data_IF_860502446520
#
_entry.id   IF_860502446520
#
_cell.length_a   1.000
_cell.length_b   1.000
_cell.length_c   1.000
_cell.angle_alpha   90.00
_cell.angle_beta   90.00
_cell.angle_gamma   90.00
#
_symmetry.space_group_name_H-M   'P 1'
#
loop_
_entity.id
_entity.type
_entity.pdbx_description
1 polymer ?
#
# COMPACT_ATOMS: atom_id res chain seq x y z
N UNK A 1 13.98 -75.32 -52.26
CA UNK A 1 14.23 -74.61 -50.90
C UNK A 1 13.12 -73.34 -51.04
N UNK A 2 11.99 -73.99 -50.30
CA UNK A 2 10.64 -73.36 -50.05
C UNK A 2 10.54 -72.06 -48.99
N UNK A 3 11.29 -71.04 -49.67
CA UNK A 3 11.08 -69.91 -47.96
C UNK A 3 9.64 -69.35 -47.96
N UNK A 4 8.75 -69.67 -46.80
CA UNK A 4 7.90 -69.32 -46.55
C UNK A 4 7.81 -68.05 -45.26
N UNK A 5 7.53 -67.10 -46.40
CA UNK A 5 7.12 -65.78 -45.14
C UNK A 5 6.51 -65.93 -44.37
N UNK A 6 6.03 -65.64 -43.04
CA UNK A 6 4.97 -65.44 -42.59
C UNK A 6 4.75 -63.47 -42.70
N UNK A 7 3.07 -63.82 -43.03
CA UNK A 7 2.67 -62.41 -43.32
C UNK A 7 1.99 -62.05 -41.63
N UNK A 8 2.75 -61.32 -40.49
CA UNK A 8 1.61 -60.66 -39.50
C UNK A 8 1.13 -59.58 -40.48
N UNK A 9 -0.13 -59.79 -40.75
CA UNK A 9 -0.76 -58.61 -40.44
C UNK A 9 -1.69 -58.32 -39.27
N UNK A 10 -1.29 -58.01 -37.92
CA UNK A 10 -2.26 -57.88 -37.13
C UNK A 10 -2.86 -56.24 -37.49
N UNK A 11 -4.21 -55.61 -38.26
CA UNK A 11 -4.70 -54.38 -37.73
C UNK A 11 -4.77 -53.84 -36.27
N UNK A 12 -4.39 -52.74 -35.99
CA UNK A 12 -4.70 -52.26 -34.52
C UNK A 12 -6.37 -52.24 -35.03
N UNK A 13 -7.31 -52.72 -33.93
CA UNK A 13 -8.66 -52.26 -33.89
C UNK A 13 -8.41 -50.69 -33.43
N UNK A 14 -10.18 -50.20 -33.59
CA UNK A 14 -10.45 -48.94 -33.17
C UNK A 14 -10.11 -48.52 -31.52
N UNK A 15 -9.06 -47.86 -31.32
CA UNK A 15 -8.04 -47.53 -30.22
C UNK A 15 -9.56 -46.88 -29.12
N UNK A 16 -10.28 -47.41 -28.24
CA UNK A 16 -11.20 -47.23 -27.46
C UNK A 16 -11.11 -45.35 -26.72
N UNK A 17 -11.90 -44.54 -26.55
CA UNK A 17 -11.64 -43.57 -26.04
C UNK A 17 -11.02 -43.88 -24.70
N UNK A 18 -9.60 -43.50 -24.32
CA UNK A 18 -9.28 -43.42 -23.19
C UNK A 18 -10.03 -43.01 -22.11
N UNK A 19 -11.32 -43.67 -21.35
CA UNK A 19 -11.91 -42.88 -20.05
C UNK A 19 -11.15 -42.78 -18.64
N UNK A 20 -10.57 -41.80 -18.93
CA UNK A 20 -10.33 -41.25 -17.23
C UNK A 20 -9.14 -39.49 -17.69
N UNK A 21 -9.09 -39.28 -16.15
CA UNK A 21 -9.18 -37.86 -16.63
C UNK A 21 -7.17 -37.67 -16.63
N UNK A 22 -7.53 -36.69 -17.51
CA UNK A 22 -6.17 -36.45 -18.57
C UNK A 22 -4.92 -35.38 -18.02
N UNK A 23 -3.94 -35.89 -18.05
CA UNK A 23 -3.14 -35.27 -17.25
C UNK A 23 -3.18 -33.76 -17.82
N UNK A 24 -4.18 -33.65 -18.91
CA UNK A 24 -4.18 -31.88 -19.60
C UNK A 24 -5.39 -31.72 -18.78
N UNK A 25 -6.28 -32.30 -17.88
CA UNK A 25 -7.34 -31.67 -17.79
C UNK A 25 -7.22 -31.45 -16.08
N UNK A 26 -6.00 -32.11 -15.14
CA UNK A 26 -5.13 -31.80 -14.25
C UNK A 26 -5.09 -30.66 -13.97
N UNK A 27 -3.45 -30.43 -15.37
CA UNK A 27 -2.44 -29.04 -15.38
C UNK A 27 -3.53 -27.95 -15.61
N UNK A 28 -4.87 -28.04 -16.23
CA UNK A 28 -5.37 -27.09 -16.64
C UNK A 28 -6.94 -26.56 -15.84
N UNK A 29 -6.85 -27.31 -14.69
CA UNK A 29 -7.68 -27.04 -13.64
C UNK A 29 -6.81 -26.63 -12.37
N UNK A 30 -5.62 -26.88 -12.49
CA UNK A 30 -4.86 -26.53 -11.39
C UNK A 30 -4.16 -24.86 -11.50
N UNK A 31 -4.12 -25.01 -13.01
CA UNK A 31 -3.24 -23.25 -13.53
C UNK A 31 -4.49 -22.59 -13.31
N UNK A 32 -5.63 -23.13 -13.80
CA UNK A 32 -6.84 -21.88 -13.31
C UNK A 32 -7.05 -21.71 -12.03
N UNK A 33 -7.56 -22.45 -10.92
CA UNK A 33 -7.49 -22.62 -9.66
C UNK A 33 -6.33 -21.35 -9.34
N UNK A 34 -4.65 -21.89 -9.91
CA UNK A 34 -4.00 -20.75 -9.05
C UNK A 34 -3.60 -19.15 -10.32
N UNK A 35 -4.59 -19.47 -11.03
CA UNK A 35 -4.62 -17.68 -12.05
C UNK A 35 -5.97 -17.32 -11.34
N UNK A 36 -7.14 -17.84 -10.47
CA UNK A 36 -8.12 -17.27 -9.97
C UNK A 36 -7.71 -16.20 -8.83
N UNK A 37 -6.85 -17.04 -7.71
CA UNK A 37 -6.56 -17.07 -6.94
C UNK A 37 -5.19 -15.94 -6.62
N UNK A 38 -4.35 -15.86 -7.78
CA UNK A 38 -3.41 -14.92 -7.78
C UNK A 38 -4.02 -13.50 -8.02
N UNK A 39 -5.38 -13.80 -8.97
CA UNK A 39 -6.13 -12.38 -9.53
C UNK A 39 -6.96 -12.47 -7.86
N UNK A 40 -7.37 -12.85 -7.53
CA UNK A 40 -7.99 -12.40 -6.23
C UNK A 40 -7.41 -11.66 -4.87
N UNK A 41 -5.90 -12.18 -4.74
CA UNK A 41 -4.85 -12.18 -3.99
C UNK A 41 -4.45 -10.58 -4.36
N UNK A 42 -4.34 -10.33 -5.79
CA UNK A 42 -4.23 -8.60 -6.59
C UNK A 42 -5.41 -7.53 -6.19
N UNK A 43 -6.30 -8.06 -5.86
CA UNK A 43 -7.43 -7.60 -6.41
C UNK A 43 -7.95 -7.40 -4.53
N UNK A 44 -7.64 -8.29 -3.08
CA UNK A 44 -7.72 -7.84 -1.97
C UNK A 44 -6.37 -6.94 -1.65
N UNK A 45 -5.38 -6.76 -2.05
CA UNK A 45 -3.97 -5.38 -1.97
C UNK A 45 -4.79 -4.44 -2.39
N UNK A 46 -4.89 -5.00 -3.65
CA UNK A 46 -5.17 -3.53 -4.03
C UNK A 46 -6.63 -2.22 -4.11
N UNK A 47 -7.60 -3.40 -3.42
CA UNK A 47 -8.86 -2.80 -2.86
C UNK A 47 -9.03 -2.67 -1.39
N UNK A 48 -7.71 -3.11 -0.58
CA UNK A 48 -8.28 -2.77 1.18
C UNK A 48 -8.03 -1.11 1.11
N UNK A 49 -8.89 -0.92 1.73
CA UNK A 49 -9.18 1.15 2.15
C UNK A 49 -7.39 0.68 2.98
N UNK A 50 -7.01 2.26 2.03
CA UNK A 50 -5.78 2.17 1.96
C UNK A 50 -5.44 3.32 3.33
N UNK A 51 -6.68 3.03 4.29
CA UNK A 51 -6.63 4.22 5.76
C UNK A 51 -6.49 3.03 6.42
N UNK A 52 -6.92 1.74 6.36
CA UNK A 52 -6.74 1.03 7.41
C UNK A 52 -5.69 -0.16 7.39
N UNK A 53 -4.83 -0.37 8.98
CA UNK A 53 -3.78 -0.74 8.71
C UNK A 53 -4.08 -2.02 9.68
N UNK A 54 -3.43 -3.53 9.46
CA UNK A 54 -3.45 -4.02 10.27
C UNK A 54 -2.50 -3.77 11.55
N UNK A 55 -2.06 -3.15 11.69
CA UNK A 55 -0.71 -2.75 12.72
C UNK A 55 -0.63 -1.65 12.26
N UNK A 56 -0.88 -0.47 13.69
CA UNK A 56 -0.30 1.21 13.71
C UNK A 56 0.85 1.40 13.47
N UNK A 57 1.64 1.67 12.56
CA UNK A 57 3.05 1.80 12.58
C UNK A 57 3.42 3.69 13.12
N UNK A 58 2.44 4.24 13.65
CA UNK A 58 2.45 5.59 14.29
C UNK A 58 2.71 5.79 15.62
N UNK A 59 3.98 6.56 16.10
CA UNK A 59 3.82 6.75 17.57
C UNK A 59 3.08 7.52 18.60
N UNK A 60 1.96 7.08 19.62
CA UNK A 60 0.69 8.28 19.90
C UNK A 60 -0.30 8.15 19.17
N UNK A 61 -0.97 8.69 20.17
CA UNK A 61 -2.63 8.83 19.94
C UNK A 61 -3.28 9.36 18.29
N UNK A 62 -4.43 9.51 18.07
CA UNK A 62 -5.01 9.82 16.83
C UNK A 62 -5.15 11.68 16.72
N UNK A 63 -5.38 11.67 18.10
CA UNK A 63 -5.37 13.47 18.39
C UNK A 63 -4.62 13.48 19.63
N UNK A 64 -3.80 14.70 19.81
CA UNK A 64 -2.47 14.48 20.83
C UNK A 64 -2.03 16.29 20.97
N UNK A 65 -1.45 16.36 21.72
CA UNK A 65 -1.21 18.00 22.31
C UNK A 65 0.35 18.08 21.95
N UNK A 66 0.44 19.18 21.26
CA UNK A 66 1.69 19.51 21.20
C UNK A 66 2.26 21.06 21.37
N UNK A 67 3.59 21.45 21.71
CA UNK A 67 3.57 22.96 22.05
C UNK A 67 4.26 23.56 20.75
N UNK A 68 3.96 24.12 20.63
CA UNK A 68 4.08 25.17 19.21
C UNK A 68 6.04 25.09 19.03
N UNK A 69 6.72 24.63 20.03
CA UNK A 69 8.45 24.75 19.98
C UNK A 69 8.21 22.88 19.09
N UNK A 70 7.30 22.12 19.14
CA UNK A 70 7.05 20.86 18.65
C UNK A 70 7.15 21.11 17.05
N UNK A 71 6.78 22.03 16.57
CA UNK A 71 7.20 22.11 14.87
C UNK A 71 7.68 22.99 14.21
N UNK A 72 8.05 22.04 12.91
CA UNK A 72 8.78 22.68 11.85
C UNK A 72 8.36 23.39 10.84
N UNK A 73 7.95 25.04 10.19
CA UNK A 73 7.71 25.19 9.26
C UNK A 73 8.35 25.07 8.15
N UNK A 74 8.17 24.10 6.85
CA UNK A 74 8.37 23.43 5.71
C UNK A 74 7.73 23.39 4.49
N UNK A 75 8.31 22.76 3.50
CA UNK A 75 7.93 22.98 2.21
C UNK A 75 8.04 21.34 1.71
N UNK A 76 6.47 20.94 1.20
CA UNK A 76 6.48 19.58 0.78
C UNK A 76 6.98 19.68 -0.38
N UNK A 77 7.60 18.24 -0.71
CA UNK A 77 8.60 17.88 -2.23
C UNK A 77 8.15 17.20 -2.66
N UNK A 78 6.51 16.29 -2.71
CA UNK A 78 6.53 15.28 -3.18
C UNK A 78 5.86 15.72 -4.99
N UNK A 79 5.55 17.04 -4.98
CA UNK A 79 5.63 17.86 -6.48
C UNK A 79 6.23 18.95 -6.53
N UNK A 80 6.52 19.19 -7.56
CA UNK A 80 6.71 20.58 -7.96
C UNK A 80 6.43 22.02 -7.33
N UNK A 81 4.95 21.90 -6.98
CA UNK A 81 4.54 23.09 -6.40
C UNK A 81 4.66 23.13 -5.25
N UNK A 82 5.71 22.55 -4.09
CA UNK A 82 6.28 23.03 -2.98
C UNK A 82 5.58 23.51 -1.96
N UNK A 83 4.31 22.95 -1.62
CA UNK A 83 2.90 23.62 -0.67
C UNK A 83 3.72 23.48 0.71
N UNK A 84 3.52 25.13 1.37
CA UNK A 84 4.20 25.22 2.44
C UNK A 84 3.25 24.05 3.81
N UNK A 85 3.98 23.89 4.30
CA UNK A 85 3.57 22.94 5.69
C UNK A 85 3.69 23.03 6.68
N UNK A 86 3.24 23.09 7.88
CA UNK A 86 3.60 22.11 8.95
C UNK A 86 3.77 21.29 9.32
N UNK A 87 4.98 20.87 10.28
CA UNK A 87 5.31 19.25 10.14
C UNK A 87 5.44 19.40 12.36
N UNK A 88 4.61 18.33 12.79
CA UNK A 88 4.80 18.29 14.47
C UNK A 88 5.64 16.57 14.43
N UNK A 89 6.96 16.94 15.58
CA UNK A 89 8.06 16.53 16.03
C UNK A 89 7.64 15.44 16.77
N UNK A 90 8.06 14.23 17.10
CA UNK A 90 8.22 13.75 17.91
C UNK A 90 9.18 13.39 18.60
N UNK A 91 10.06 13.01 19.91
CA UNK A 91 11.36 12.18 20.37
C UNK A 91 11.13 11.06 19.42
N UNK A 92 12.48 10.59 19.09
CA UNK A 92 12.35 9.54 18.53
C UNK A 92 12.53 8.14 19.46
N UNK A 93 11.92 7.15 19.59
CA UNK A 93 11.86 6.15 20.47
C UNK A 93 13.87 5.37 20.90
N UNK A 94 13.49 4.96 22.46
CA UNK A 94 14.79 4.54 22.26
C UNK A 94 15.34 3.25 21.37
N UNK A 95 17.19 4.27 21.15
CA UNK A 95 17.35 2.61 19.96
C UNK A 95 17.25 3.41 18.50
N UNK A 96 16.19 4.31 18.02
CA UNK A 96 16.13 4.71 16.95
C UNK A 96 17.47 5.17 16.05
N UNK A 97 17.59 5.60 15.17
CA UNK A 97 18.86 6.41 14.75
C UNK A 97 18.47 7.66 14.19
N UNK A 98 17.18 8.28 14.60
CA UNK A 98 16.56 9.57 14.16
C UNK A 98 17.24 10.36 15.74
N UNK A 99 16.92 11.27 15.60
CA UNK A 99 17.00 12.34 16.53
C UNK A 99 15.12 12.46 17.02
N UNK A 100 14.44 12.52 16.13
CA UNK A 100 13.14 12.97 15.67
C UNK A 100 12.23 12.45 15.27
N UNK A 101 11.11 11.76 15.11
CA UNK A 101 9.80 11.27 14.05
C UNK A 101 8.89 12.39 13.64
N UNK A 102 8.63 12.62 12.43
CA UNK A 102 7.87 13.36 11.96
C UNK A 102 6.31 12.49 12.39
N UNK A 103 5.89 13.18 13.39
CA UNK A 103 4.21 12.96 13.85
C UNK A 103 3.15 13.16 12.54
N UNK A 104 2.82 14.14 12.38
CA UNK A 104 2.17 14.71 11.87
C UNK A 104 2.36 16.07 10.52
N UNK A 105 1.94 16.05 9.55
CA UNK A 105 2.10 17.04 8.44
C UNK A 105 0.80 17.63 8.03
N UNK A 106 1.09 19.01 8.51
CA UNK A 106 -0.66 19.63 7.74
C UNK A 106 0.22 21.08 7.30
N UNK A 107 -1.35 21.65 6.38
CA UNK A 107 -1.06 22.94 5.96
C UNK A 107 -0.43 24.12 7.04
N UNK A 108 0.32 24.53 6.45
CA UNK A 108 1.16 26.01 7.09
C UNK A 108 -0.12 26.98 7.43
N UNK A 109 -1.13 27.63 8.52
CA UNK A 109 -1.77 28.08 8.29
C UNK A 109 -1.24 29.56 7.86
N UNK A 110 -0.52 30.08 7.39
CA UNK A 110 -0.32 31.19 6.72
C UNK A 110 -0.06 30.97 5.50
N UNK A 111 -0.19 29.64 5.04
CA UNK A 111 -0.32 29.44 3.73
C UNK A 111 -1.70 29.87 2.97
N UNK A 112 -1.34 30.72 1.63
CA UNK A 112 -2.60 30.80 0.46
C UNK A 112 -2.91 29.64 -0.04
N UNK A 113 -1.67 28.49 -0.17
CA UNK A 113 -1.79 27.59 -1.04
C UNK A 113 -2.80 26.27 -0.13
N UNK A 114 -2.44 26.28 1.19
CA UNK A 114 -3.02 25.02 1.97
C UNK A 114 -3.92 24.97 3.27
N UNK A 115 -4.29 26.55 3.05
CA UNK A 115 -5.22 26.87 3.50
C UNK A 115 -6.99 26.54 3.13
N UNK A 116 -7.23 26.34 1.84
CA UNK A 116 -8.21 26.68 0.92
C UNK A 116 -9.10 25.62 1.30
N UNK A 117 -10.16 26.25 1.41
CA UNK A 117 -11.30 27.68 0.99
C UNK A 117 -10.93 28.82 1.97
N UNK A 118 -10.70 28.62 2.78
CA UNK A 118 -10.88 29.67 4.46
C UNK A 118 -9.87 30.77 3.90
N UNK A 119 -8.39 30.60 3.64
CA UNK A 119 -7.66 31.02 3.23
C UNK A 119 -6.37 31.68 4.73
N UNK A 120 -5.42 32.20 4.46
CA UNK A 120 -4.46 32.29 5.71
C UNK A 120 -4.81 33.00 6.42
N UNK A 121 -3.87 32.99 7.73
CA UNK A 121 -4.60 33.92 9.28
C UNK A 121 -3.31 35.17 9.12
N UNK A 122 -3.64 36.29 9.82
CA UNK A 122 -2.59 37.54 9.82
C UNK A 122 -1.46 36.78 9.83
N UNK A 123 -0.65 37.30 9.34
CA UNK A 123 0.52 37.29 9.21
C UNK A 123 1.37 38.06 10.85
N UNK A 124 0.91 38.84 11.21
CA UNK A 124 0.90 39.17 12.80
C UNK A 124 0.46 38.53 14.13
N UNK A 125 -0.45 37.73 13.64
CA UNK A 125 -0.51 36.58 14.31
C UNK A 125 0.72 35.95 15.19
N UNK A 126 1.12 35.49 16.64
CA UNK A 126 1.86 34.80 16.62
C UNK A 126 2.05 33.59 16.78
N UNK A 127 3.25 33.07 16.34
CA UNK A 127 3.23 31.46 16.03
C UNK A 127 2.29 30.36 17.36
N UNK A 128 2.72 31.10 18.89
CA UNK A 128 1.44 30.15 19.89
C UNK A 128 0.50 30.30 19.57
N UNK A 129 -0.36 31.30 18.85
CA UNK A 129 -1.42 31.17 19.18
C UNK A 129 -2.04 30.31 17.40
N UNK A 130 -1.08 30.44 16.27
CA UNK A 130 -1.34 30.42 15.12
C UNK A 130 -1.26 28.62 15.05
N UNK A 131 -0.65 28.33 15.90
CA UNK A 131 -0.30 26.57 16.01
C UNK A 131 -0.92 26.33 17.20
N UNK A 132 -2.22 26.42 17.52
CA UNK A 132 -2.83 25.32 18.40
C UNK A 132 -3.17 24.10 17.80
N UNK A 133 -2.48 23.18 19.13
CA UNK A 133 -3.14 21.71 18.66
C UNK A 133 -4.71 21.77 19.41
N UNK A 134 -4.88 20.50 20.05
CA UNK A 134 -6.07 20.13 20.37
C UNK A 134 -5.81 21.11 21.96
N UNK A 135 -5.25 22.04 22.38
CA UNK A 135 -5.22 21.80 23.62
C UNK A 135 -3.98 21.04 24.67
N UNK A 136 -4.25 21.28 26.01
CA UNK A 136 -4.20 20.41 27.01
C UNK A 136 -5.05 19.63 26.61
N UNK A 137 -4.69 18.12 27.22
CA UNK A 137 -5.84 17.36 27.84
C UNK A 137 -5.45 17.32 29.05
#
# INVERSE_FOLDING_TARGET
MTATTPTDQTTPGPEEPRKGITRRTVIGTAAGVAGVAAVGGMFHEGFRDPFTQATAHGTGDAADAYDPTDLVHTMCMQCNSFCTIKVRLEEAPEGSPATALIRKIAGNPYSALTTQPVGPIPYDTPLADAAQGIGTM
#
